data_IF_089839864745
#
_entry.id   IF_089839864745
#
_cell.length_a   1.000
_cell.length_b   1.000
_cell.length_c   1.000
_cell.angle_alpha   90.00
_cell.angle_beta   90.00
_cell.angle_gamma   90.00
#
_symmetry.space_group_name_H-M   'P 1'
#
loop_
_entity.id
_entity.type
_entity.pdbx_description
1 polymer ?
#
# COMPACT_ATOMS: atom_id res chain seq x y z
N UNK A 1 -14.42 -29.23 -22.55
CA UNK A 1 -15.58 -28.16 -23.20
C UNK A 1 -14.40 -27.13 -22.89
N UNK A 2 -13.81 -26.50 -23.93
CA UNK A 2 -12.93 -25.29 -24.14
C UNK A 2 -14.35 -24.10 -24.36
N UNK A 3 -14.29 -22.80 -23.25
CA UNK A 3 -15.00 -21.88 -23.24
C UNK A 3 -13.89 -20.94 -23.65
N UNK A 4 -14.56 -20.23 -24.99
CA UNK A 4 -13.91 -19.56 -26.02
C UNK A 4 -14.33 -17.67 -25.25
N UNK A 5 -13.48 -17.50 -24.54
CA UNK A 5 -14.00 -15.81 -23.95
C UNK A 5 -13.86 -15.40 -25.13
N UNK A 6 -15.24 -15.03 -25.23
CA UNK A 6 -15.11 -13.67 -27.08
C UNK A 6 -14.88 -12.57 -25.85
N UNK A 7 -13.77 -11.71 -26.03
CA UNK A 7 -12.86 -10.51 -25.93
C UNK A 7 -13.86 -10.03 -27.14
N UNK A 8 -15.42 -8.61 -26.02
CA UNK A 8 -15.41 -7.59 -26.56
C UNK A 8 -14.30 -6.90 -26.49
N UNK A 9 -13.94 -6.58 -27.87
CA UNK A 9 -13.16 -5.22 -28.03
C UNK A 9 -14.20 -4.09 -28.23
N UNK A 10 -14.58 -3.35 -26.93
CA UNK A 10 -15.39 -2.18 -27.33
C UNK A 10 -14.51 -0.87 -28.51
N UNK A 11 -15.32 -1.32 -29.40
CA UNK A 11 -14.63 -0.45 -30.45
C UNK A 11 -14.76 1.49 -30.35
N UNK A 12 -13.35 2.14 -30.22
CA UNK A 12 -13.87 3.14 -29.80
C UNK A 12 -14.54 4.40 -31.06
N UNK A 13 -15.01 5.18 -31.06
CA UNK A 13 -15.32 6.22 -31.53
C UNK A 13 -14.61 6.71 -32.65
N UNK A 14 -14.37 6.95 -33.82
CA UNK A 14 -13.34 7.06 -34.87
C UNK A 14 -12.45 8.51 -34.37
N UNK A 15 -13.42 9.22 -34.08
CA UNK A 15 -12.74 10.73 -33.20
C UNK A 15 -12.18 10.63 -32.09
N UNK A 16 -12.38 9.65 -31.19
CA UNK A 16 -11.40 9.15 -29.91
C UNK A 16 -9.83 8.43 -30.65
N UNK A 17 -10.51 8.15 -31.32
CA UNK A 17 -9.13 7.08 -32.28
C UNK A 17 -7.87 8.17 -32.53
N UNK A 18 -8.45 9.17 -33.61
CA UNK A 18 -7.59 9.92 -34.20
C UNK A 18 -6.42 10.93 -32.96
N UNK A 19 -8.34 11.38 -31.99
CA UNK A 19 -7.19 11.97 -30.85
C UNK A 19 -5.78 11.25 -30.00
N UNK A 20 -6.01 9.86 -29.54
CA UNK A 20 -5.07 8.97 -29.19
C UNK A 20 -3.92 8.96 -30.04
N UNK A 21 -4.21 8.66 -30.93
CA UNK A 21 -2.93 8.48 -32.19
C UNK A 21 -2.14 9.91 -32.15
N UNK A 22 -2.43 10.76 -32.16
CA UNK A 22 -1.60 12.08 -32.37
C UNK A 22 -0.96 12.56 -30.81
N UNK A 23 -1.89 12.24 -30.16
CA UNK A 23 -1.42 12.00 -28.61
C UNK A 23 -0.35 11.36 -28.75
N UNK A 24 -0.15 9.56 -28.91
CA UNK A 24 0.68 8.86 -28.60
C UNK A 24 1.78 9.49 -30.13
N UNK A 25 1.84 9.79 -30.79
CA UNK A 25 2.81 10.27 -31.71
C UNK A 25 3.75 11.68 -31.67
N UNK A 26 2.85 12.54 -30.59
CA UNK A 26 3.36 13.87 -30.33
C UNK A 26 4.36 12.99 -28.44
N UNK A 27 3.81 12.79 -28.00
CA UNK A 27 4.87 12.19 -26.85
C UNK A 27 6.16 11.30 -27.34
N UNK A 28 5.71 9.98 -28.54
CA UNK A 28 7.13 9.23 -29.15
C UNK A 28 8.44 9.86 -29.93
N UNK A 29 7.65 11.47 -30.41
CA UNK A 29 8.38 12.36 -30.59
C UNK A 29 9.62 12.80 -29.63
N UNK A 30 9.01 13.11 -27.96
CA UNK A 30 9.45 13.76 -27.15
C UNK A 30 10.60 12.64 -26.63
N UNK A 31 10.24 10.93 -26.84
CA UNK A 31 11.40 10.03 -26.53
C UNK A 31 12.32 10.29 -27.52
N UNK A 32 13.03 11.09 -28.29
CA UNK A 32 13.75 11.32 -28.99
C UNK A 32 14.29 12.60 -28.85
N UNK A 33 14.06 13.24 -27.92
CA UNK A 33 14.59 14.76 -27.07
C UNK A 33 16.18 14.31 -26.30
N UNK A 34 16.81 15.27 -27.26
CA UNK A 34 18.12 15.14 -25.92
C UNK A 34 18.39 15.26 -24.66
N UNK A 35 17.14 15.75 -24.07
CA UNK A 35 17.10 15.95 -22.33
C UNK A 35 16.79 14.41 -22.18
N UNK A 36 17.53 13.85 -20.44
CA UNK A 36 17.37 12.63 -20.29
C UNK A 36 15.69 12.84 -19.44
N UNK A 37 15.41 14.22 -18.72
CA UNK A 37 14.20 14.20 -17.61
C UNK A 37 12.78 14.19 -19.06
N UNK A 38 12.99 14.47 -19.90
CA UNK A 38 12.12 14.60 -21.05
C UNK A 38 11.62 13.21 -21.53
N UNK A 39 12.48 12.83 -22.04
CA UNK A 39 12.42 10.97 -22.37
C UNK A 39 11.57 10.35 -21.14
N UNK A 40 12.20 10.60 -20.09
CA UNK A 40 11.51 9.33 -18.71
C UNK A 40 10.31 10.33 -18.49
N UNK A 41 10.03 11.49 -18.96
CA UNK A 41 8.85 12.22 -18.28
C UNK A 41 7.74 11.28 -19.37
N UNK A 42 8.31 11.31 -21.07
CA UNK A 42 7.27 10.95 -22.15
C UNK A 42 7.18 9.54 -22.08
N UNK A 43 7.83 8.74 -21.60
CA UNK A 43 7.39 7.63 -21.13
C UNK A 43 6.01 6.88 -19.93
N UNK A 44 6.82 7.76 -18.99
CA UNK A 44 5.78 8.07 -17.85
C UNK A 44 4.17 8.67 -18.36
N UNK A 45 4.40 9.40 -19.52
CA UNK A 45 3.00 10.04 -19.68
C UNK A 45 2.41 8.94 -20.90
N UNK A 46 3.51 8.29 -21.91
CA UNK A 46 2.58 6.90 -22.72
C UNK A 46 2.45 6.15 -21.59
N UNK A 47 2.77 5.70 -20.63
CA UNK A 47 1.84 4.59 -19.72
C UNK A 47 1.07 5.36 -19.19
N UNK A 48 0.58 6.48 -18.92
CA UNK A 48 -0.45 7.12 -18.70
C UNK A 48 -1.93 6.84 -19.68
N UNK A 49 -1.63 6.85 -20.90
CA UNK A 49 -2.39 7.09 -21.41
C UNK A 49 -3.50 5.37 -21.15
N UNK A 50 -3.02 4.59 -20.46
CA UNK A 50 -3.74 3.10 -20.58
C UNK A 50 -3.99 2.10 -21.66
N UNK A 51 -4.33 0.73 -21.15
CA UNK A 51 -4.78 -0.32 -22.43
C UNK A 51 -5.19 0.25 -23.70
N UNK A 52 -6.02 1.00 -23.77
CA UNK A 52 -6.81 1.62 -24.89
C UNK A 52 -5.50 1.74 -25.70
N UNK A 53 -4.34 2.64 -25.44
CA UNK A 53 -2.78 3.08 -26.00
C UNK A 53 -2.00 1.52 -26.59
N UNK A 54 -2.02 0.13 -26.00
CA UNK A 54 -1.34 -0.41 -26.35
C UNK A 54 -1.14 -0.82 -28.11
N UNK A 55 -2.64 -0.68 -28.88
CA UNK A 55 -2.39 -1.05 -30.39
C UNK A 55 -1.24 -0.01 -30.85
N UNK A 56 -1.38 1.12 -30.47
CA UNK A 56 -1.59 2.10 -31.25
C UNK A 56 0.35 2.45 -31.18
N UNK A 57 0.65 1.79 -29.81
CA UNK A 57 2.08 2.30 -29.33
C UNK A 57 2.87 0.81 -29.79
N UNK A 58 2.62 -0.27 -29.98
CA UNK A 58 2.62 -1.57 -30.74
C UNK A 58 2.94 -1.37 -32.12
N UNK A 59 2.21 -0.52 -33.03
CA UNK A 59 1.95 0.18 -34.44
C UNK A 59 3.25 0.92 -34.45
N UNK A 60 3.46 2.19 -33.99
CA UNK A 60 4.05 2.95 -33.58
C UNK A 60 6.07 2.34 -33.17
N UNK A 61 6.04 1.52 -32.54
CA UNK A 61 6.94 0.56 -31.90
C UNK A 61 7.47 -0.13 -33.94
N UNK A 62 6.90 -1.01 -34.13
CA UNK A 62 7.40 -1.31 -35.33
C UNK A 62 7.98 -0.57 -36.85
N UNK A 63 8.19 0.59 -36.49
CA UNK A 63 8.71 1.73 -37.29
C UNK A 63 10.25 2.42 -36.53
N UNK A 64 10.12 1.69 -35.15
CA UNK A 64 11.53 2.33 -34.66
C UNK A 64 12.18 1.40 -34.71
N UNK A 65 13.73 2.07 -34.04
CA UNK A 65 14.79 1.29 -33.54
C UNK A 65 15.53 1.69 -32.38
N UNK A 66 16.23 1.05 -31.90
CA UNK A 66 17.18 1.55 -30.89
C UNK A 66 16.74 1.61 -29.84
N UNK A 67 17.13 2.99 -29.02
CA UNK A 67 16.48 3.37 -28.01
C UNK A 67 14.91 3.54 -27.57
N UNK A 68 14.73 4.13 -28.63
CA UNK A 68 13.26 4.90 -28.56
C UNK A 68 12.20 4.01 -28.80
N UNK A 69 12.82 2.82 -29.28
CA UNK A 69 12.13 1.59 -29.30
C UNK A 69 11.82 0.77 -28.29
N UNK A 70 12.97 0.51 -27.27
CA UNK A 70 13.00 0.27 -25.85
C UNK A 70 12.29 0.76 -24.84
N UNK A 71 12.30 2.32 -25.10
CA UNK A 71 11.50 3.63 -24.01
C UNK A 71 9.62 3.16 -24.51
N UNK A 72 9.30 2.60 -25.72
CA UNK A 72 8.08 2.36 -26.18
C UNK A 72 7.79 0.79 -25.39
N UNK A 73 9.09 0.10 -25.46
CA UNK A 73 8.35 -1.36 -24.88
C UNK A 73 8.44 -1.17 -23.79
N UNK A 74 9.02 -0.16 -22.51
CA UNK A 74 9.30 -0.05 -21.42
C UNK A 74 7.45 0.47 -20.68
N UNK A 75 7.33 1.44 -21.67
CA UNK A 75 5.91 2.04 -21.44
C UNK A 75 4.91 0.85 -21.73
N UNK A 76 4.71 0.49 -22.67
CA UNK A 76 3.98 -1.02 -22.51
C UNK A 76 4.18 -1.68 -21.63
N UNK A 77 4.96 -1.95 -21.37
CA UNK A 77 5.41 -3.52 -19.83
C UNK A 77 4.23 -2.26 -18.68
N UNK A 78 4.74 -1.52 -18.72
CA UNK A 78 3.54 -0.60 -17.65
C UNK A 78 2.23 -0.24 -17.66
N UNK A 79 2.14 -0.50 -18.85
CA UNK A 79 0.63 -0.04 -19.04
C UNK A 79 -0.03 -1.44 -18.74
N UNK A 80 0.94 -3.07 -19.33
CA UNK A 80 0.16 -3.82 -18.84
C UNK A 80 0.14 -4.30 -17.20
N UNK A 81 1.23 -4.13 -16.87
CA UNK A 81 1.66 -4.56 -15.43
C UNK A 81 0.42 -4.08 -14.79
N UNK A 82 -0.03 -2.49 -14.69
CA UNK A 82 -0.82 -2.09 -14.17
C UNK A 82 -2.55 -2.61 -14.39
N UNK A 83 -2.80 -3.14 -15.76
CA UNK A 83 -4.44 -3.90 -16.52
C UNK A 83 -4.16 -5.04 -15.48
N UNK A 84 -2.92 -5.67 -15.39
CA UNK A 84 -2.97 -6.90 -14.87
C UNK A 84 -3.35 -7.24 -13.20
N UNK A 85 -2.68 -5.61 -12.22
CA UNK A 85 -2.61 -5.18 -11.04
C UNK A 85 -4.18 -4.81 -11.27
N UNK A 86 -5.06 -4.11 -12.00
CA UNK A 86 -6.08 -3.45 -11.88
C UNK A 86 -7.21 -4.61 -11.99
N UNK A 87 -7.03 -5.88 -12.97
CA UNK A 87 -7.79 -7.46 -12.97
C UNK A 87 -7.47 -8.00 -11.55
N UNK A 88 -6.73 -7.75 -10.83
CA UNK A 88 -6.37 -8.44 -9.44
C UNK A 88 -6.59 -8.01 -8.48
N UNK A 89 -6.64 -6.53 -8.13
CA UNK A 89 -7.50 -5.93 -7.50
C UNK A 89 -8.73 -6.06 -7.43
N UNK A 90 -9.99 -6.07 -6.42
CA UNK A 90 -11.17 -6.01 -6.39
C UNK A 90 -11.76 -4.43 -7.07
N UNK A 91 -13.19 -4.87 -8.18
CA UNK A 91 -13.41 -3.62 -8.57
C UNK A 91 -13.54 -2.45 -8.24
N UNK A 92 -13.11 -1.83 -8.12
CA UNK A 92 -13.58 -0.33 -7.82
C UNK A 92 -15.10 -0.16 -7.52
N UNK A 93 -15.25 -0.08 -6.28
CA UNK A 93 -17.35 -0.14 -6.60
C UNK A 93 -17.12 1.66 -5.76
N UNK A 94 -18.03 2.38 -6.61
CA UNK A 94 -18.36 3.74 -6.23
C UNK A 94 -19.72 3.57 -5.44
N UNK A 95 -20.39 4.53 -4.71
CA UNK A 95 -21.32 4.90 -3.95
C UNK A 95 -22.29 5.93 -4.35
N UNK A 96 -23.51 5.59 -4.48
CA UNK A 96 -24.30 6.58 -5.21
C UNK A 96 -25.02 7.01 -3.53
N UNK A 97 -25.43 8.13 -3.12
CA UNK A 97 -26.03 7.89 -2.24
C UNK A 97 -27.36 9.37 -1.83
N UNK A 98 -28.67 9.47 -1.65
CA UNK A 98 -29.20 10.52 -1.74
C UNK A 98 -30.45 10.47 -0.20
N UNK A 99 -29.19 10.69 1.22
CA UNK A 99 -30.09 10.34 2.28
C UNK A 99 -30.41 11.71 3.42
N UNK A 100 -31.42 11.80 3.20
CA UNK A 100 -32.54 13.01 3.84
C UNK A 100 -32.81 12.58 5.60
N UNK A 101 -32.69 13.61 6.39
CA UNK A 101 -33.28 13.46 7.51
C UNK A 101 -32.81 12.12 8.46
N UNK A 102 -32.56 11.50 8.35
CA UNK A 102 -32.35 9.76 8.54
C UNK A 102 -31.23 9.83 9.31
N UNK A 103 -31.17 8.35 10.37
CA UNK A 103 -30.52 7.80 11.04
C UNK A 103 -28.57 7.61 10.31
N UNK A 104 -28.16 8.21 10.62
CA UNK A 104 -26.26 8.52 10.08
C UNK A 104 -26.23 6.58 10.17
N UNK A 105 -26.46 6.05 10.48
CA UNK A 105 -26.47 4.24 10.59
C UNK A 105 -27.01 3.74 8.90
N UNK A 106 -28.19 4.24 8.97
CA UNK A 106 -28.87 3.72 7.74
C UNK A 106 -27.88 3.96 6.82
N UNK A 107 -27.31 6.07 6.61
CA UNK A 107 -26.49 5.97 5.65
C UNK A 107 -25.16 4.95 5.32
N UNK A 108 -24.60 4.64 6.52
CA UNK A 108 -23.33 4.29 6.37
C UNK A 108 -23.54 2.66 6.43
N UNK A 109 -25.09 1.83 6.89
CA UNK A 109 -24.97 0.25 5.77
C UNK A 109 -25.48 0.14 4.29
N UNK A 110 -26.10 1.15 4.06
CA UNK A 110 -26.34 1.43 3.06
C UNK A 110 -25.04 1.52 2.34
N UNK A 111 -23.80 2.77 2.24
CA UNK A 111 -22.60 2.38 2.06
C UNK A 111 -21.91 1.38 2.00
N UNK A 112 -21.97 0.52 3.03
CA UNK A 112 -21.39 -1.04 2.47
C UNK A 112 -22.04 -1.65 1.94
N UNK A 113 -23.09 -1.93 1.54
CA UNK A 113 -24.04 -2.54 0.93
C UNK A 113 -23.39 -2.85 -0.65
N UNK A 114 -23.50 -1.29 -0.78
CA UNK A 114 -22.91 -0.74 -2.17
C UNK A 114 -21.57 -1.12 -2.44
N UNK A 115 -20.91 -1.30 -1.50
CA UNK A 115 -19.46 -1.06 -1.42
C UNK A 115 -19.10 -2.66 -1.38
N UNK A 116 -19.47 -3.47 -0.88
CA UNK A 116 -19.52 -4.97 -0.59
C UNK A 116 -18.51 -4.50 0.90
N UNK A 117 -18.35 -4.29 1.56
CA UNK A 117 -17.59 -3.60 2.80
C UNK A 117 -18.15 -3.97 3.85
N UNK A 118 -17.87 -4.60 5.27
CA UNK A 118 -18.18 -5.12 6.56
C UNK A 118 -17.95 -3.96 7.75
N UNK A 119 -18.83 -3.03 8.19
CA UNK A 119 -18.59 -2.10 9.43
C UNK A 119 -18.81 -2.74 10.05
N UNK A 120 -18.27 -1.94 11.50
CA UNK A 120 -18.77 -2.48 12.50
C UNK A 120 -18.78 -1.12 13.62
N UNK A 121 -20.06 -1.57 14.34
CA UNK A 121 -20.01 0.16 14.88
C UNK A 121 -20.06 -0.02 16.65
N UNK A 122 -19.11 0.62 17.37
CA UNK A 122 -18.35 0.71 18.99
C UNK A 122 -19.73 1.39 19.33
N UNK A 123 -20.36 0.68 20.13
CA UNK A 123 -21.77 1.16 20.92
C UNK A 123 -22.71 1.60 20.57
N UNK A 124 -23.86 2.37 20.78
CA UNK A 124 -24.74 3.10 20.49
C UNK A 124 -24.58 4.28 19.64
N UNK A 125 -23.89 4.25 18.30
CA UNK A 125 -23.33 5.13 17.58
C UNK A 125 -24.41 5.46 15.96
N UNK A 126 -24.63 6.91 15.81
CA UNK A 126 -25.01 7.26 13.91
C UNK A 126 -26.61 7.04 14.62
N UNK A 127 -27.44 7.07 15.45
CA UNK A 127 -28.84 7.56 15.55
C UNK A 127 -29.59 8.82 15.31
N UNK A 128 -28.21 9.64 15.28
CA UNK A 128 -28.85 10.97 14.77
C UNK A 128 -28.77 11.21 13.16
N UNK A 129 -29.92 11.73 13.43
CA UNK A 129 -30.19 12.13 11.66
C UNK A 129 -29.24 13.15 10.59
N UNK A 130 -29.25 12.60 9.47
CA UNK A 130 -27.82 13.57 8.38
C UNK A 130 -28.35 13.57 7.07
N UNK A 131 -28.14 14.49 6.29
CA UNK A 131 -28.41 15.05 5.06
C UNK A 131 -27.81 14.47 4.00
N UNK A 132 -27.32 13.51 3.72
CA UNK A 132 -26.11 13.80 2.56
C UNK A 132 -26.45 13.18 1.17
N UNK A 133 -25.76 13.49 0.23
CA UNK A 133 -26.41 13.11 -1.03
C UNK A 133 -24.63 13.07 -2.00
N UNK A 134 -24.85 12.40 -2.17
CA UNK A 134 -23.62 11.58 -3.25
C UNK A 134 -23.56 11.09 -4.51
N UNK A 135 -22.58 11.25 -5.32
CA UNK A 135 -22.62 10.29 -6.44
C UNK A 135 -21.43 10.07 -7.18
N UNK A 136 -21.18 8.57 -7.20
CA UNK A 136 -19.98 7.90 -7.98
C UNK A 136 -18.93 8.21 -6.87
N UNK A 137 -19.37 8.16 -5.34
CA UNK A 137 -17.85 8.67 -4.32
C UNK A 137 -17.72 7.46 -4.12
N UNK A 138 -16.13 7.20 -4.18
CA UNK A 138 -15.69 5.79 -3.55
C UNK A 138 -15.83 5.60 -1.91
N UNK A 139 -15.93 4.71 -1.43
CA UNK A 139 -16.39 3.86 -0.22
C UNK A 139 -15.97 4.95 0.61
N UNK A 140 -14.53 5.23 0.92
CA UNK A 140 -14.03 5.79 1.86
C UNK A 140 -14.54 7.02 2.49
N UNK A 141 -14.56 7.89 0.71
CA UNK A 141 -14.97 9.30 0.69
C UNK A 141 -16.82 9.55 1.53
N UNK A 142 -17.50 8.62 0.87
CA UNK A 142 -18.87 8.58 1.00
C UNK A 142 -18.91 8.36 2.83
N UNK A 143 -17.72 7.42 3.54
CA UNK A 143 -18.11 7.34 4.65
C UNK A 143 -17.53 8.44 5.78
N UNK A 144 -16.56 8.88 5.24
CA UNK A 144 -16.48 10.23 5.85
C UNK A 144 -17.01 10.98 5.55
N UNK A 145 -17.79 11.56 4.91
CA UNK A 145 -18.78 12.79 4.48
C UNK A 145 -19.88 12.35 5.30
N UNK A 146 -20.14 11.01 6.16
CA UNK A 146 -21.01 10.67 6.71
C UNK A 146 -20.75 11.38 8.30
N UNK A 147 -19.77 10.84 8.24
CA UNK A 147 -18.69 11.21 9.51
C UNK A 147 -18.97 12.50 9.78
N UNK A 148 -18.30 13.90 8.93
CA UNK A 148 -18.46 14.79 8.62
C UNK A 148 -19.66 15.36 8.82
N UNK A 149 -21.03 15.21 8.46
CA UNK A 149 -22.36 15.47 8.93
C UNK A 149 -23.14 15.29 10.19
N UNK A 150 -22.29 14.17 10.55
CA UNK A 150 -22.76 13.70 12.09
C UNK A 150 -21.87 14.39 12.88
N UNK A 151 -20.36 15.06 12.86
CA UNK A 151 -19.90 15.61 13.32
C UNK A 151 -19.31 14.97 14.96
N UNK A 152 -19.91 13.79 15.33
CA UNK A 152 -19.59 13.23 16.26
C UNK A 152 -19.38 11.53 16.06
N UNK A 153 -18.97 11.23 14.78
CA UNK A 153 -18.49 9.98 14.45
C UNK A 153 -17.05 9.96 13.40
N UNK A 154 -16.41 9.11 14.26
CA UNK A 154 -15.33 8.94 13.38
C UNK A 154 -15.04 7.00 12.55
N UNK A 155 -14.45 7.20 11.60
CA UNK A 155 -14.13 5.97 10.60
C UNK A 155 -12.52 5.25 11.07
N UNK A 156 -12.23 4.63 11.48
CA UNK A 156 -11.39 3.57 11.72
C UNK A 156 -10.62 2.84 11.05
N UNK A 157 -10.07 2.31 10.65
CA UNK A 157 -9.68 0.88 9.51
C UNK A 157 -8.59 0.44 10.03
N UNK A 158 -8.70 -0.66 10.80
CA UNK A 158 -8.16 -1.55 11.88
C UNK A 158 -8.82 -2.84 12.20
N UNK A 159 -8.09 -3.78 13.23
CA UNK A 159 -8.61 -4.57 13.78
C UNK A 159 -8.85 -4.29 15.68
N UNK A 160 -8.93 -5.18 16.16
CA UNK A 160 -8.94 -4.59 17.59
C UNK A 160 -8.02 -4.39 17.88
N UNK A 161 -7.56 -2.88 18.25
CA UNK A 161 -6.59 -2.32 19.50
C UNK A 161 -6.27 -3.17 20.57
N UNK A 162 -5.90 -4.04 20.76
CA UNK A 162 -4.72 -4.70 21.96
C UNK A 162 -3.50 -3.40 21.96
N UNK A 163 -3.57 -2.09 22.85
CA UNK A 163 -3.08 -1.09 23.43
C UNK A 163 -1.44 -1.56 23.47
N UNK A 164 -1.04 -3.03 23.20
CA UNK A 164 0.24 -3.36 23.75
C UNK A 164 1.19 -3.58 22.77
N UNK A 165 1.04 -3.21 21.44
CA UNK A 165 1.73 -3.50 20.22
C UNK A 165 1.94 -4.69 19.71
N UNK A 166 1.96 -5.63 20.66
CA UNK A 166 1.68 -6.68 19.67
C UNK A 166 0.57 -7.44 18.71
N UNK A 167 0.97 -7.21 17.51
CA UNK A 167 -0.27 -7.68 16.72
C UNK A 167 -0.63 -9.16 16.28
N UNK A 168 -1.86 -9.39 16.70
CA UNK A 168 -1.88 -10.84 16.23
C UNK A 168 -2.06 -11.08 14.92
N UNK A 169 -1.00 -11.97 14.57
CA UNK A 169 -1.50 -13.16 13.43
C UNK A 169 -2.86 -13.20 12.71
N UNK A 170 -2.91 -13.23 11.47
CA UNK A 170 -3.83 -13.09 10.59
C UNK A 170 -5.03 -14.37 10.68
N UNK A 171 -5.57 -15.08 11.98
CA UNK A 171 -6.50 -15.84 11.85
C UNK A 171 -7.61 -14.91 12.86
N UNK A 172 -7.51 -13.78 12.51
CA UNK A 172 -9.37 -12.78 13.39
C UNK A 172 -10.06 -12.42 12.10
N UNK A 173 -11.02 -12.10 12.72
CA UNK A 173 -12.00 -12.04 11.61
C UNK A 173 -11.15 -10.90 10.15
N UNK A 174 -11.92 -11.10 8.62
CA UNK A 174 -11.45 -10.42 7.96
C UNK A 174 -11.56 -8.67 8.71
N UNK A 175 -10.53 -7.54 7.94
CA UNK A 175 -10.53 -6.60 8.20
C UNK A 175 -11.97 -6.17 8.12
N UNK A 176 -12.03 -5.04 8.95
CA UNK A 176 -13.15 -3.97 9.34
C UNK A 176 -13.15 -2.41 9.20
N UNK A 177 -13.80 -1.72 8.98
CA UNK A 177 -14.50 0.22 9.28
C UNK A 177 -14.81 -0.24 10.42
N UNK A 178 -14.00 0.33 11.44
CA UNK A 178 -15.31 0.59 12.65
C UNK A 178 -15.47 2.05 12.94
N UNK A 179 -16.60 2.19 13.37
CA UNK A 179 -17.62 3.24 13.30
C UNK A 179 -17.68 4.12 15.16
N UNK A 180 -16.61 4.94 15.11
CA UNK A 180 -17.09 4.92 17.28
C UNK A 180 -17.36 6.30 17.44
N UNK A 181 -17.97 6.51 18.17
CA UNK A 181 -18.50 7.79 18.55
C UNK A 181 -16.90 9.00 19.30
N UNK A 182 -16.90 9.67 18.36
CA UNK A 182 -15.84 11.04 18.54
C UNK A 182 -16.40 12.10 18.13
N UNK A 183 -15.76 13.29 18.39
CA UNK A 183 -15.70 14.72 17.54
C UNK A 183 -14.97 14.21 16.58
N UNK A 184 -15.56 14.56 14.65
CA UNK A 184 -15.15 14.10 13.68
C UNK A 184 -14.12 15.61 13.53
N UNK A 185 -13.10 14.75 13.57
CA UNK A 185 -11.76 15.76 13.06
C UNK A 185 -11.44 15.83 11.32
N UNK A 186 -11.41 17.02 10.77
CA UNK A 186 -11.39 17.37 9.19
C UNK A 186 -10.38 17.18 9.08
N UNK A 187 -9.43 15.86 8.42
CA UNK A 187 -8.02 16.04 8.45
C UNK A 187 -8.10 16.79 6.51
N UNK A 188 -7.01 17.29 5.95
CA UNK A 188 -6.99 17.43 4.48
C UNK A 188 -6.84 15.93 3.98
N UNK A 189 -7.82 15.70 2.63
CA UNK A 189 -7.74 14.27 2.47
C UNK A 189 -7.96 14.20 0.54
N UNK A 190 -7.29 13.39 0.18
CA UNK A 190 -7.60 13.44 -1.32
C UNK A 190 -8.03 11.79 -0.98
N UNK A 191 -9.18 11.24 -2.00
CA UNK A 191 -9.39 9.88 -2.23
C UNK A 191 -9.00 9.95 -3.47
N UNK A 192 -8.19 8.75 -3.87
CA UNK A 192 -7.31 8.12 -5.26
C UNK A 192 -7.96 6.80 -5.32
N UNK A 193 -8.78 6.70 -6.45
CA UNK A 193 -9.27 5.34 -6.54
C UNK A 193 -9.82 4.49 -5.28
N UNK A 194 -9.28 3.47 -4.63
CA UNK A 194 -9.18 2.75 -3.50
C UNK A 194 -8.74 3.64 -2.41
N UNK A 195 -8.13 4.44 -2.48
CA UNK A 195 -7.35 4.74 -1.43
C UNK A 195 -7.78 6.23 -0.73
N UNK A 196 -7.11 6.09 0.35
CA UNK A 196 -7.40 7.44 1.34
C UNK A 196 -6.10 8.11 1.37
N UNK A 197 -5.93 9.18 1.54
CA UNK A 197 -4.75 9.78 1.79
C UNK A 197 -5.12 11.00 2.87
N UNK A 198 -4.68 11.61 3.74
CA UNK A 198 -4.86 11.94 4.59
C UNK A 198 -3.40 12.79 5.60
N UNK A 199 -3.22 14.15 5.86
CA UNK A 199 -2.59 14.53 6.20
C UNK A 199 -3.21 14.68 8.07
N UNK A 200 -2.66 14.09 8.82
CA UNK A 200 -2.69 14.02 10.23
C UNK A 200 -2.57 14.67 11.17
N UNK A 201 -1.12 14.92 11.19
CA UNK A 201 -0.29 15.80 11.56
C UNK A 201 0.82 16.68 11.56
N UNK A 202 1.15 17.64 11.80
CA UNK A 202 2.15 18.76 11.75
C UNK A 202 2.83 19.40 12.32
N UNK A 203 4.38 19.28 12.32
CA UNK A 203 5.30 19.85 13.40
C UNK A 203 6.12 20.81 12.58
N UNK A 204 6.28 21.87 13.91
CA UNK A 204 7.23 22.63 13.69
C UNK A 204 8.21 22.65 14.76
N UNK A 205 9.70 22.28 14.90
CA UNK A 205 10.56 22.32 15.20
C UNK A 205 12.00 23.21 15.31
N UNK A 206 12.12 23.96 16.28
CA UNK A 206 13.02 24.46 16.03
C UNK A 206 14.22 24.67 17.43
N UNK A 207 15.56 24.24 17.19
CA UNK A 207 16.34 23.33 18.04
C UNK A 207 17.22 24.41 18.05
N UNK A 208 17.80 25.49 19.44
CA UNK A 208 18.75 26.25 19.19
C UNK A 208 20.13 25.06 20.01
N UNK A 209 20.75 25.05 19.24
CA UNK A 209 22.08 24.23 20.03
C UNK A 209 23.66 25.24 19.66
N UNK A 210 24.67 25.09 20.58
CA UNK A 210 25.79 25.64 20.21
C UNK A 210 26.33 25.33 18.44
N UNK A 211 25.76 24.83 18.11
CA UNK A 211 26.21 24.71 16.66
C UNK A 211 25.34 25.93 15.50
N UNK A 212 24.12 26.25 15.90
CA UNK A 212 23.33 27.03 15.57
C UNK A 212 21.92 27.06 15.83
N UNK A 213 21.34 27.27 14.82
CA UNK A 213 19.49 27.00 14.82
C UNK A 213 19.56 26.07 13.80
N UNK A 214 18.76 24.63 14.08
CA UNK A 214 18.17 23.56 13.12
C UNK A 214 16.50 23.88 13.12
N UNK A 215 16.21 23.91 12.08
CA UNK A 215 14.78 24.82 11.60
C UNK A 215 14.15 23.58 10.78
N UNK A 216 13.01 22.53 11.60
CA UNK A 216 12.30 21.47 10.32
C UNK A 216 10.56 21.45 10.66
N UNK A 217 10.50 21.23 9.64
CA UNK A 217 8.95 20.72 9.76
C UNK A 217 8.86 19.45 9.52
N UNK A 218 7.60 18.71 10.16
CA UNK A 218 7.15 17.18 9.46
C UNK A 218 5.79 17.00 9.41
N UNK A 219 5.32 16.77 8.52
CA UNK A 219 3.62 16.35 7.62
C UNK A 219 3.94 14.64 8.04
N UNK A 220 2.79 14.39 8.80
CA UNK A 220 2.77 13.07 9.02
C UNK A 220 1.29 12.74 8.11
N UNK A 221 1.38 11.77 7.34
CA UNK A 221 0.27 11.37 5.61
C UNK A 221 -0.05 9.75 6.48
N UNK A 222 -1.66 9.60 6.58
CA UNK A 222 -1.80 8.40 6.63
C UNK A 222 -2.55 7.83 4.90
N UNK A 223 -2.23 6.27 4.84
CA UNK A 223 -2.67 6.13 3.59
C UNK A 223 -3.57 4.80 4.03
N UNK A 224 -4.74 5.18 3.63
CA UNK A 224 -5.47 3.81 3.91
C UNK A 224 -6.30 3.25 2.62
N UNK A 225 -6.60 2.34 2.84
CA UNK A 225 -7.06 1.15 1.98
C UNK A 225 -8.83 0.19 2.62
N UNK A 226 -9.81 -0.03 1.59
CA UNK A 226 -10.59 -0.68 2.09
C UNK A 226 -10.06 -2.10 2.51
N UNK A 227 -10.79 -2.71 3.45
CA UNK A 227 -10.61 -4.51 3.99
C UNK A 227 -10.36 -5.58 2.82
N UNK A 228 -10.70 -5.27 1.80
CA UNK A 228 -10.82 -5.85 0.67
C UNK A 228 -9.49 -5.67 -0.29
N UNK A 229 -9.04 -4.86 -0.11
CA UNK A 229 -7.40 -4.01 -0.97
C UNK A 229 -6.16 -4.28 -0.06
N UNK A 230 -5.80 -5.30 0.03
CA UNK A 230 -4.70 -5.79 1.01
C UNK A 230 -3.08 -5.78 0.38
N UNK A 231 -2.31 -4.41 0.06
CA UNK A 231 -1.15 -4.07 -0.27
C UNK A 231 -0.34 -5.39 0.68
N UNK A 232 0.89 -6.07 0.55
CA UNK A 232 1.93 -6.38 0.96
C UNK A 232 2.87 -5.43 1.52
N UNK A 233 2.99 -4.46 0.67
CA UNK A 233 3.90 -3.74 1.83
C UNK A 233 3.88 -2.02 0.62
N UNK A 234 4.36 -0.78 1.53
CA UNK A 234 4.09 0.34 1.03
C UNK A 234 6.14 0.39 0.16
N UNK A 235 6.28 0.26 -0.89
CA UNK A 235 7.87 0.47 -0.96
C UNK A 235 8.49 2.06 -1.05
N UNK A 236 7.42 3.01 -1.23
CA UNK A 236 8.06 4.21 -1.69
C UNK A 236 6.57 5.31 -1.55
N UNK A 237 7.30 6.04 -0.66
CA UNK A 237 6.58 7.34 -0.65
C UNK A 237 7.78 8.76 -0.73
N UNK A 238 6.53 9.30 -1.82
CA UNK A 238 7.90 10.38 -2.05
C UNK A 238 6.59 11.72 -2.36
N UNK A 239 7.57 12.92 -1.88
CA UNK A 239 6.78 13.95 -2.31
C UNK A 239 7.31 15.06 -3.25
N UNK A 240 6.56 15.30 -4.26
CA UNK A 240 7.28 15.79 -5.82
C UNK A 240 7.33 17.48 -5.73
N UNK A 241 5.93 18.14 -4.72
CA UNK A 241 5.80 19.13 -5.13
C UNK A 241 4.85 19.55 -3.20
N UNK A 242 5.84 20.68 -2.56
CA UNK A 242 5.16 21.31 -1.35
C UNK A 242 5.67 22.65 -1.31
N UNK A 243 4.36 23.23 -1.45
CA UNK A 243 4.15 25.04 -1.79
C UNK A 243 3.53 25.45 -0.53
N UNK A 244 4.33 26.58 0.18
CA UNK A 244 2.94 27.39 0.90
C UNK A 244 1.96 28.38 0.72
N UNK A 245 1.50 29.06 1.06
CA UNK A 245 0.21 29.66 0.63
C UNK A 245 0.45 31.31 0.07
N UNK A 246 2.11 31.37 0.25
CA UNK A 246 3.27 32.08 -1.18
C UNK A 246 3.67 32.04 -2.14
N UNK A 247 3.58 29.99 -2.76
CA UNK A 247 4.08 29.71 -3.73
C UNK A 247 5.35 29.33 -3.58
N UNK A 248 5.74 29.43 -2.04
CA UNK A 248 7.45 29.25 -2.12
C UNK A 248 7.42 27.81 -1.90
N UNK A 249 8.65 26.91 -2.21
CA UNK A 249 8.96 25.29 -2.08
C UNK A 249 9.01 25.07 -0.76
N UNK A 250 8.41 24.05 -0.14
CA UNK A 250 8.62 23.63 1.42
C UNK A 250 9.37 22.11 1.18
N UNK A 251 9.83 21.94 -0.25
CA UNK A 251 10.78 20.56 -0.48
C UNK A 251 12.12 21.21 -0.04
N UNK A 252 13.02 20.29 1.08
CA UNK A 252 14.21 20.42 1.62
C UNK A 252 14.95 20.83 0.03
N UNK A 253 16.20 21.28 0.29
CA UNK A 253 17.31 21.30 -0.75
C UNK A 253 18.20 19.91 -0.70
N UNK A 254 18.41 19.27 -1.71
CA UNK A 254 19.15 17.90 -1.25
C UNK A 254 20.59 18.20 -0.85
N UNK A 255 20.73 18.22 0.26
CA UNK A 255 22.09 18.02 0.32
C UNK A 255 23.12 16.91 -0.44
N UNK A 256 23.75 17.15 -0.85
CA UNK A 256 24.56 16.07 -1.52
C UNK A 256 24.81 14.86 -0.46
N UNK A 257 24.45 13.49 -1.20
CA UNK A 257 24.86 12.54 -0.49
C UNK A 257 24.53 11.73 1.02
N UNK A 258 23.23 12.58 1.63
CA UNK A 258 22.96 11.36 2.60
C UNK A 258 21.73 10.87 2.13
N UNK A 259 22.00 10.03 1.38
CA UNK A 259 20.82 8.75 0.96
C UNK A 259 20.50 8.72 2.70
N UNK A 260 19.33 9.11 3.05
CA UNK A 260 18.34 8.68 4.24
C UNK A 260 17.94 7.54 4.43
N UNK A 261 19.10 6.35 4.64
CA UNK A 261 19.01 4.61 4.34
C UNK A 261 18.06 4.77 5.93
N UNK A 262 17.86 5.68 6.70
CA UNK A 262 17.16 5.44 8.21
C UNK A 262 15.75 6.01 8.08
N UNK A 263 15.22 7.05 6.84
CA UNK A 263 13.96 7.49 6.49
C UNK A 263 13.13 6.98 5.99
N UNK A 264 13.41 5.59 5.60
CA UNK A 264 12.71 4.61 4.71
C UNK A 264 11.99 3.65 6.06
N UNK A 265 10.95 4.33 7.42
CA UNK A 265 10.47 3.50 7.80
C UNK A 265 9.40 2.51 6.60
N UNK A 266 10.29 1.18 6.62
CA UNK A 266 9.72 0.17 5.89
C UNK A 266 8.62 -0.37 6.94
N UNK A 267 7.49 0.40 7.55
CA UNK A 267 6.74 -0.34 7.62
C UNK A 267 6.26 -1.33 6.76
N UNK A 268 5.73 -2.21 7.01
CA UNK A 268 5.17 -3.49 6.18
C UNK A 268 3.38 -3.10 7.09
N UNK A 269 2.72 -2.72 6.00
CA UNK A 269 1.09 -2.78 6.10
C UNK A 269 1.03 -4.57 6.71
N UNK A 270 0.56 -4.67 8.07
CA UNK A 270 0.25 -5.54 8.53
C UNK A 270 -0.85 -5.81 8.34
N UNK A 271 -1.87 -6.50 8.69
CA UNK A 271 -3.09 -7.08 8.46
C UNK A 271 -4.11 -5.66 8.52
N UNK A 272 -3.43 -4.41 8.80
CA UNK A 272 -4.03 -2.74 8.76
C UNK A 272 -4.42 -2.78 7.65
N UNK A 273 -5.11 -2.05 7.27
CA UNK A 273 -5.70 -1.18 6.62
C UNK A 273 -5.52 0.03 6.32
N UNK A 274 -4.39 0.31 6.40
CA UNK A 274 -3.60 1.82 6.51
C UNK A 274 -1.83 1.28 6.59
N UNK A 275 -1.59 2.70 6.16
CA UNK A 275 -0.14 2.87 6.56
C UNK A 275 0.52 4.67 6.90
N UNK A 276 1.38 4.80 7.19
CA UNK A 276 1.77 6.11 7.73
C UNK A 276 3.23 6.27 7.65
N UNK A 277 2.92 7.45 6.85
CA UNK A 277 4.71 7.81 6.04
C UNK A 277 4.83 9.56 6.74
N UNK A 278 5.79 9.73 6.85
CA UNK A 278 6.50 11.05 7.69
C UNK A 278 7.00 11.93 5.84
N UNK A 279 6.72 12.71 5.81
CA UNK A 279 7.46 13.84 5.34
C UNK A 279 8.28 14.60 6.04
N UNK A 280 9.75 14.83 5.60
CA UNK A 280 10.00 16.49 6.24
C UNK A 280 10.64 17.23 5.06
N UNK A 281 9.94 18.61 5.71
CA UNK A 281 9.60 19.64 4.73
C UNK A 281 10.98 20.77 5.70
N UNK A 282 10.79 21.82 4.77
CA UNK A 282 11.42 23.30 4.76
C UNK A 282 10.94 24.29 6.06
N UNK A 283 11.50 24.35 7.05
CA UNK A 283 10.50 25.11 8.67
C UNK A 283 9.79 26.54 7.31
N UNK A 284 8.47 26.80 7.53
CA UNK A 284 8.03 28.01 6.70
C UNK A 284 8.49 29.19 7.36
N UNK A 285 8.35 29.94 6.69
CA UNK A 285 8.57 31.09 6.85
C UNK A 285 7.66 31.88 7.65
N UNK A 286 7.69 33.45 8.35
CA UNK A 286 6.87 33.74 9.51
C UNK A 286 5.41 34.43 9.24
N UNK A 287 5.34 34.41 7.81
CA UNK A 287 3.87 34.82 6.90
C UNK A 287 3.29 33.91 6.54
N UNK A 288 3.82 32.55 6.40
CA UNK A 288 3.22 30.96 5.61
C UNK A 288 2.62 30.98 6.94
N UNK A 289 0.97 30.24 6.30
CA UNK A 289 0.16 30.08 7.03
C UNK A 289 -0.56 28.68 7.06
N UNK A 290 -0.14 28.11 5.85
CA UNK A 290 -0.03 26.71 5.70
C UNK A 290 0.37 25.71 4.17
N UNK A 291 0.39 24.63 4.05
CA UNK A 291 0.95 24.29 2.84
C UNK A 291 -0.02 24.35 2.11
N UNK A 292 -0.61 24.61 1.17
CA UNK A 292 -1.54 25.20 0.13
C UNK A 292 -1.97 24.32 -1.19
N UNK A 293 -0.63 23.50 -1.20
CA UNK A 293 -0.50 22.00 -2.38
C UNK A 293 0.67 21.25 -1.96
N UNK A 294 0.17 19.85 -1.66
CA UNK A 294 1.33 18.82 -1.82
C UNK A 294 1.07 17.82 -2.65
N UNK A 295 1.78 17.59 -3.17
CA UNK A 295 1.86 16.61 -4.34
C UNK A 295 2.64 15.52 -4.11
N UNK A 296 2.36 14.14 -4.79
CA UNK A 296 3.60 13.10 -4.15
C UNK A 296 2.76 12.11 -4.57
N UNK A 297 3.89 10.99 -4.38
CA UNK A 297 3.39 9.70 -4.60
C UNK A 297 3.63 8.17 -4.31
N UNK A 298 2.99 7.61 -3.85
CA UNK A 298 3.15 5.92 -3.18
C UNK A 298 2.95 4.97 -4.17
N UNK A 299 4.08 4.06 -3.78
CA UNK A 299 3.97 3.01 -4.36
C UNK A 299 3.94 1.18 -3.57
N UNK A 300 2.53 0.65 -3.70
CA UNK A 300 2.04 -0.29 -3.05
C UNK A 300 2.42 -1.57 -3.91
N UNK A 301 2.71 -2.98 -3.03
CA UNK A 301 3.60 -3.74 -3.81
C UNK A 301 2.05 -4.84 -2.89
N UNK A 302 1.55 -5.74 -4.26
CA UNK A 302 0.71 -6.21 -4.38
C UNK A 302 0.94 -7.84 -4.65
N UNK A 303 0.86 -8.84 -3.70
CA UNK A 303 1.26 -9.94 -4.35
C UNK A 303 0.83 -10.92 -5.61
N UNK A 304 1.71 -11.26 -6.22
CA UNK A 304 1.38 -11.88 -7.71
C UNK A 304 1.77 -12.83 -7.69
N UNK A 305 2.60 -13.83 -7.35
CA UNK A 305 3.16 -14.89 -7.25
C UNK A 305 3.31 -14.87 -5.67
N UNK A 306 2.78 -16.46 -5.43
CA UNK A 306 2.66 -16.58 -3.78
C UNK A 306 2.89 -18.34 -3.98
N UNK A 307 4.50 -18.32 -3.34
CA UNK A 307 4.79 -20.40 -2.68
C UNK A 307 4.75 -20.11 -1.55
N UNK A 308 3.64 -20.84 -0.86
CA UNK A 308 4.04 -21.27 0.37
C UNK A 308 5.02 -22.76 0.77
N UNK A 309 6.02 -22.81 1.56
CA UNK A 309 6.38 -23.68 1.67
C UNK A 309 6.20 -24.38 3.30
N UNK A 310 6.23 -25.17 3.71
CA UNK A 310 5.17 -25.68 4.67
C UNK A 310 6.62 -27.17 5.67
N UNK A 311 6.44 -26.84 6.81
CA UNK A 311 6.73 -27.70 7.77
C UNK A 311 5.67 -28.55 8.35
N UNK A 312 5.42 -29.63 7.71
CA UNK A 312 4.75 -31.06 7.71
C UNK A 312 5.14 -31.12 9.28
N UNK A 313 4.21 -31.68 10.41
CA UNK A 313 4.36 -31.97 11.59
C UNK A 313 5.73 -31.60 12.07
N UNK A 314 5.62 -30.25 12.70
CA UNK A 314 6.68 -29.59 12.94
C UNK A 314 7.67 -30.18 14.29
N UNK A 315 7.00 -31.00 14.76
CA UNK A 315 7.87 -31.35 15.82
C UNK A 315 8.93 -32.77 15.04
N UNK A 316 8.78 -33.31 13.92
CA UNK A 316 8.85 -34.40 13.57
C UNK A 316 10.11 -33.69 12.65
N UNK A 317 9.86 -32.47 12.44
CA UNK A 317 10.52 -31.62 11.57
C UNK A 317 11.34 -30.98 12.10
N UNK A 318 12.35 -30.91 13.20
CA UNK A 318 13.48 -30.20 13.70
C UNK A 318 14.44 -30.35 12.72
N UNK A 319 15.42 -29.38 12.51
CA UNK A 319 16.25 -29.83 11.54
C UNK A 319 16.39 -29.44 10.40
N UNK A 320 15.16 -29.63 9.65
CA UNK A 320 14.76 -29.83 8.51
C UNK A 320 15.22 -28.78 7.38
N UNK A 321 15.34 -28.39 6.26
CA UNK A 321 15.23 -27.43 5.66
C UNK A 321 14.69 -27.70 4.13
N UNK A 322 14.04 -26.14 4.22
CA UNK A 322 13.55 -25.94 2.94
C UNK A 322 14.08 -24.84 2.17
N UNK A 323 14.35 -25.21 0.54
CA UNK A 323 15.01 -24.09 -0.46
C UNK A 323 13.79 -23.23 -1.17
N UNK A 324 14.26 -22.58 -1.52
CA UNK A 324 13.70 -21.80 -2.15
C UNK A 324 14.34 -20.44 -3.31
N UNK A 325 15.79 -20.45 -4.44
CA UNK A 325 15.14 -19.63 -5.56
C UNK A 325 16.99 -19.55 -4.46
N UNK A 326 17.98 -20.50 -3.98
CA UNK A 326 19.35 -20.08 -2.80
C UNK A 326 18.85 -19.61 -1.81
N UNK A 327 17.66 -19.16 -1.28
CA UNK A 327 17.71 -18.94 0.26
C UNK A 327 17.28 -20.72 0.78
N UNK A 328 17.89 -20.97 1.89
CA UNK A 328 17.54 -22.33 2.89
C UNK A 328 16.94 -21.61 3.70
N UNK A 329 15.94 -22.36 4.32
CA UNK A 329 14.67 -22.21 5.16
C UNK A 329 14.91 -23.09 6.69
N UNK A 330 15.00 -23.18 7.49
CA UNK A 330 15.37 -24.56 8.10
C UNK A 330 14.87 -24.28 9.70
N UNK A 331 13.70 -25.08 10.15
CA UNK A 331 13.44 -25.21 11.37
C UNK A 331 14.17 -26.26 12.40
N UNK A 332 14.41 -24.38 13.23
CA UNK A 332 16.23 -24.92 13.84
C UNK A 332 15.06 -25.80 15.19
N UNK A 333 14.14 -24.87 15.98
CA UNK A 333 13.72 -25.55 17.00
C UNK A 333 12.14 -25.63 17.31
N UNK A 334 11.42 -26.33 17.62
CA UNK A 334 10.10 -26.21 18.07
C UNK A 334 9.80 -26.94 19.66
N UNK A 335 8.93 -25.95 19.86
CA UNK A 335 8.83 -26.60 21.39
C UNK A 335 7.63 -26.42 21.87
N UNK A 336 6.63 -27.14 22.17
CA UNK A 336 5.17 -27.18 23.14
C UNK A 336 5.50 -27.28 24.65
N UNK A 337 4.89 -26.53 25.15
CA UNK A 337 5.06 -26.42 26.47
C UNK A 337 3.50 -25.63 26.96
N UNK A 338 2.45 -26.24 27.77
CA UNK A 338 1.07 -26.43 28.17
C UNK A 338 0.02 -25.47 26.90
N UNK A 339 -0.45 -24.49 26.72
CA UNK A 339 -0.79 -24.15 25.69
C UNK A 339 -0.08 -23.03 25.02
N UNK A 340 1.44 -22.69 25.01
CA UNK A 340 2.33 -22.44 24.57
C UNK A 340 3.09 -23.28 23.37
N UNK A 341 2.95 -22.43 22.20
CA UNK A 341 3.94 -23.47 21.02
C UNK A 341 5.51 -22.00 20.79
N UNK A 342 6.33 -22.54 20.80
CA UNK A 342 7.79 -21.81 20.08
C UNK A 342 8.45 -22.44 19.29
N UNK A 343 8.73 -21.83 17.97
CA UNK A 343 9.11 -21.91 16.96
C UNK A 343 10.52 -21.24 16.65
N UNK A 344 11.66 -22.24 16.62
CA UNK A 344 12.86 -20.84 16.07
C UNK A 344 13.06 -21.23 14.23
N UNK A 345 13.16 -20.71 14.20
CA UNK A 345 12.95 -20.43 12.02
C UNK A 345 14.54 -19.70 11.47
N UNK A 346 15.69 -20.40 11.30
CA UNK A 346 16.71 -19.55 10.62
C UNK A 346 16.67 -19.61 9.00
N UNK A 347 16.94 -18.05 8.25
CA UNK A 347 17.79 -18.24 7.13
C UNK A 347 19.21 -18.20 6.97
N UNK A 348 19.42 -19.32 5.47
CA UNK A 348 20.62 -18.64 4.89
C UNK A 348 20.91 -18.44 3.66
N UNK A 349 21.68 -17.89 3.50
CA UNK A 349 21.82 -17.68 1.67
C UNK A 349 21.45 -16.49 1.11
N UNK A 350 21.36 -15.98 -0.20
CA UNK A 350 20.54 -14.74 -0.45
C UNK A 350 19.28 -15.77 -1.88
N UNK A 351 18.21 -14.78 -1.51
CA UNK A 351 17.02 -14.79 -2.10
C UNK A 351 17.13 -14.70 -3.69
N UNK A 352 17.72 -15.20 -4.41
CA UNK A 352 18.06 -14.59 -6.05
C UNK A 352 16.61 -13.85 -6.80
N UNK A 353 15.49 -15.06 -5.95
CA UNK A 353 14.43 -14.06 -6.93
C UNK A 353 14.48 -15.68 -7.65
N UNK A 354 13.24 -15.23 -8.89
CA UNK A 354 12.63 -16.18 -9.75
C UNK A 354 13.98 -16.30 -10.90
N UNK A 355 14.22 -17.04 -11.47
CA UNK A 355 15.27 -16.73 -12.90
C UNK A 355 15.17 -15.71 -13.65
N UNK A 356 14.22 -15.45 -13.90
CA UNK A 356 13.54 -13.96 -14.62
C UNK A 356 12.97 -13.22 -14.11
N UNK A 357 13.24 -12.86 -13.04
CA UNK A 357 12.84 -11.67 -12.21
C UNK A 357 14.05 -10.27 -12.62
N UNK A 358 15.29 -10.55 -13.25
CA UNK A 358 15.77 -9.47 -13.63
C UNK A 358 15.13 -8.92 -14.83
N UNK A 359 14.40 -9.38 -15.13
CA UNK A 359 13.74 -9.03 -16.42
C UNK A 359 12.15 -7.86 -16.38
N UNK A 360 11.72 -7.92 -15.19
CA UNK A 360 10.65 -7.99 -14.26
C UNK A 360 11.20 -6.45 -13.21
N UNK A 361 10.28 -5.65 -13.22
CA UNK A 361 9.94 -4.52 -13.17
C UNK A 361 10.48 -4.55 -10.95
N UNK A 362 11.30 -5.37 -10.57
CA UNK A 362 11.25 -5.32 -9.42
C UNK A 362 12.39 -4.11 -8.88
N UNK A 363 12.16 -3.41 -7.90
CA UNK A 363 12.53 -2.16 -6.98
C UNK A 363 14.20 -2.93 -6.62
N UNK A 364 15.24 -2.64 -7.45
CA UNK A 364 16.13 -2.74 -6.74
C UNK A 364 16.95 -2.79 -5.36
N UNK A 365 15.89 -2.34 -4.46
CA UNK A 365 15.84 -2.39 -3.26
C UNK A 365 15.20 -3.50 -2.29
N UNK A 366 14.73 -4.31 -3.66
CA UNK A 366 13.81 -5.86 -2.69
C UNK A 366 15.19 -6.75 -2.95
N UNK A 367 16.48 -6.39 -4.30
CA UNK A 367 18.19 -7.34 -4.12
C UNK A 367 18.21 -7.86 -2.57
N UNK A 368 17.86 -8.74 -2.40
CA UNK A 368 18.69 -9.48 -1.26
C UNK A 368 17.70 -9.35 0.25
N UNK A 369 16.24 -9.02 -0.03
CA UNK A 369 15.11 -8.93 0.82
C UNK A 369 14.50 -10.84 1.77
N UNK A 370 14.32 -11.32 2.11
CA UNK A 370 13.39 -12.32 2.47
C UNK A 370 11.83 -12.39 1.94
N UNK A 371 11.65 -13.69 1.05
CA UNK A 371 10.75 -13.69 0.33
C UNK A 371 8.99 -13.40 0.92
N UNK A 372 9.33 -13.29 2.43
CA UNK A 372 8.62 -13.43 3.60
C UNK A 372 9.12 -12.61 4.81
N UNK A 373 7.84 -12.03 5.23
CA UNK A 373 8.13 -11.67 6.83
C UNK A 373 8.10 -12.87 7.88
N UNK A 374 8.27 -12.66 8.96
CA UNK A 374 7.98 -13.57 10.37
C UNK A 374 6.35 -13.60 10.40
N UNK A 375 6.13 -11.89 10.47
CA UNK A 375 4.49 -12.15 10.12
C UNK A 375 3.34 -13.01 9.03
N UNK A 376 4.13 -13.14 8.75
CA UNK A 376 3.94 -14.17 7.45
C UNK A 376 4.02 -15.43 7.66
N UNK A 377 4.26 -16.06 8.61
CA UNK A 377 4.18 -16.97 9.00
C UNK A 377 3.37 -17.74 9.51
N UNK A 378 2.64 -18.64 9.36
CA UNK A 378 1.43 -19.43 10.01
C UNK A 378 1.34 -20.23 10.17
N UNK A 379 1.16 -20.52 11.95
CA UNK A 379 0.97 -21.92 12.51
C UNK A 379 -0.74 -22.04 12.45
N UNK A 380 -0.54 -23.76 11.91
CA UNK A 380 -1.86 -24.25 12.02
C UNK A 380 -1.90 -25.48 12.81
N UNK A 381 -2.93 -25.38 13.67
CA UNK A 381 -2.92 -26.46 14.84
C UNK A 381 -3.50 -27.63 13.78
N UNK A 382 -3.30 -28.91 14.42
CA UNK A 382 -4.03 -30.14 14.93
C UNK A 382 -5.91 -29.85 14.10
N UNK A 383 -6.53 -29.42 15.28
CA UNK A 383 -7.99 -28.62 15.44
C UNK A 383 -8.17 -27.75 14.48
N UNK A 384 -7.86 -27.07 13.86
CA UNK A 384 -7.99 -25.50 13.24
C UNK A 384 -8.23 -24.67 13.94
N UNK A 385 -7.92 -24.82 15.21
CA UNK A 385 -8.26 -23.68 16.42
C UNK A 385 -6.98 -22.85 16.11
N UNK A 386 -7.53 -21.21 16.14
CA UNK A 386 -6.16 -19.95 15.98
C UNK A 386 -5.25 -20.06 17.29
N UNK A 387 -4.37 -19.80 16.75
CA UNK A 387 -3.49 -19.40 17.87
C UNK A 387 -2.79 -17.80 17.95
N UNK A 388 -2.91 -17.01 18.69
CA UNK A 388 -2.63 -15.88 18.95
C UNK A 388 -0.98 -15.86 19.47
N UNK A 389 0.05 -14.81 18.66
CA UNK A 389 1.27 -14.64 18.48
C UNK A 389 1.22 -14.13 19.93
N UNK A 390 2.06 -14.55 21.05
CA UNK A 390 2.52 -14.03 22.08
C UNK A 390 3.88 -13.22 22.49
N UNK A 391 4.81 -13.76 21.38
CA UNK A 391 6.22 -13.48 21.09
C UNK A 391 6.77 -13.99 19.91
N UNK A 392 8.04 -12.73 19.58
CA UNK A 392 9.00 -12.90 18.67
C UNK A 392 10.33 -12.41 19.14
N UNK A 393 10.93 -12.81 18.84
CA UNK A 393 12.60 -12.11 18.64
C UNK A 393 12.70 -12.67 17.30
N UNK A 394 14.14 -11.80 16.88
CA UNK A 394 14.61 -12.05 15.41
C UNK A 394 16.02 -11.11 15.72
N UNK A 395 16.72 -12.27 14.88
CA UNK A 395 18.41 -10.58 14.75
C UNK A 395 19.13 -11.91 13.72
N UNK A 396 19.89 -10.99 12.66
CA UNK A 396 21.10 -11.61 11.58
C UNK A 396 21.56 -10.71 11.29
N UNK A 397 22.33 -11.02 10.32
CA UNK A 397 23.11 -10.35 8.96
C UNK A 397 22.23 -10.74 7.70
N UNK A 398 22.76 -9.93 6.61
CA UNK A 398 22.44 -9.93 5.45
C UNK A 398 21.89 -10.93 5.06
N UNK A 399 22.94 -12.25 4.89
CA UNK A 399 22.59 -13.50 4.46
C UNK A 399 21.91 -14.58 5.49
N UNK A 400 22.11 -14.02 6.59
CA UNK A 400 21.53 -15.33 7.73
C UNK A 400 20.62 -14.59 9.19
N UNK A 401 19.33 -15.35 9.33
CA UNK A 401 18.30 -14.47 10.30
C UNK A 401 18.05 -15.46 10.91
N UNK A 402 17.77 -14.82 11.70
CA UNK A 402 16.85 -16.32 12.56
C UNK A 402 15.59 -15.26 13.57
N UNK A 403 14.40 -16.22 13.09
CA UNK A 403 13.29 -15.70 14.26
C UNK A 403 13.03 -16.86 14.94
N UNK A 404 12.91 -16.37 16.29
CA UNK A 404 11.96 -17.20 17.55
C UNK A 404 10.42 -16.34 17.49
N UNK A 405 9.48 -17.27 17.19
CA UNK A 405 7.80 -16.64 17.12
C UNK A 405 7.36 -18.09 18.26
N UNK A 406 6.22 -17.24 19.39
CA UNK A 406 6.04 -17.74 20.09
C UNK A 406 4.57 -17.66 20.24
N UNK A 407 3.44 -18.48 19.95
CA UNK A 407 2.21 -18.68 19.88
C UNK A 407 1.41 -19.29 20.99
N UNK A 408 0.25 -18.57 21.70
CA UNK A 408 -0.45 -19.54 22.62
C UNK A 408 -1.90 -19.66 22.08
N UNK A 409 -2.82 -20.48 22.73
CA UNK A 409 -3.85 -20.66 22.84
C UNK A 409 -4.78 -21.27 24.30
N UNK A 410 -6.04 -20.93 24.29
CA UNK A 410 -7.26 -21.19 25.17
C UNK A 410 -6.12 -22.44 25.88
N UNK A 411 -6.14 -23.65 24.98
CA UNK A 411 -5.85 -24.69 25.41
C UNK A 411 -4.71 -25.60 24.86
N UNK A 412 -3.85 -26.29 25.03
CA UNK A 412 -3.03 -27.02 24.46
C UNK A 412 -3.44 -27.56 22.69
N UNK A 413 -2.87 -26.95 21.49
CA UNK A 413 -2.72 -27.23 20.56
C UNK A 413 -1.69 -27.56 19.15
N UNK A 414 -1.53 -28.92 19.54
CA UNK A 414 -0.58 -29.46 18.72
C UNK A 414 -0.12 -28.49 17.05
N UNK A 415 0.66 -27.86 16.75
CA UNK A 415 1.01 -27.94 15.30
C UNK A 415 0.72 -29.18 14.34
N UNK A 416 0.12 -28.64 13.41
CA UNK A 416 -0.25 -30.09 12.10
C UNK A 416 0.94 -29.25 11.43
N UNK A 417 1.05 -28.18 11.13
CA UNK A 417 2.01 -27.97 10.28
C UNK A 417 2.44 -26.01 10.34
N UNK A 418 3.62 -25.81 9.61
CA UNK A 418 3.98 -24.37 9.79
C UNK A 418 4.05 -23.73 8.28
N UNK A 419 3.21 -22.79 7.67
CA UNK A 419 3.24 -22.47 6.67
C UNK A 419 3.85 -20.66 6.56
N UNK A 420 4.86 -21.09 5.45
CA UNK A 420 5.20 -19.93 5.28
C UNK A 420 4.91 -19.21 3.90
N UNK A 421 4.46 -17.91 3.43
CA UNK A 421 4.17 -17.69 2.16
C UNK A 421 5.41 -16.86 1.81
N UNK A 422 5.47 -17.16 1.00
CA UNK A 422 7.10 -16.77 -0.05
C UNK A 422 6.47 -15.63 -1.33
N UNK A 423 6.45 -14.40 -1.28
CA UNK A 423 5.80 -13.72 -2.30
C UNK A 423 7.63 -13.60 -3.21
N UNK A 424 7.30 -14.16 -4.75
CA UNK A 424 7.76 -13.94 -5.53
C UNK A 424 8.12 -13.33 -6.39
N UNK A 425 6.99 -12.70 -7.12
CA UNK A 425 6.59 -11.88 -7.06
C UNK A 425 5.79 -10.73 -6.64
N UNK A 426 5.51 -9.19 -7.67
CA UNK A 426 4.48 -8.22 -6.67
C UNK A 426 4.40 -7.58 -7.84
N UNK A 427 2.60 -7.13 -8.22
CA UNK A 427 2.73 -5.81 -8.72
C UNK A 427 2.63 -4.76 -7.91
N UNK A 428 3.37 -3.49 -8.61
CA UNK A 428 3.33 -2.24 -8.03
C UNK A 428 2.59 -1.57 -8.43
N UNK A 429 1.42 -0.70 -7.94
CA UNK A 429 0.25 0.42 -7.92
C UNK A 429 0.85 1.82 -7.33
N UNK A 430 1.95 2.15 -8.39
CA UNK A 430 2.12 4.04 -8.67
C UNK A 430 0.36 4.55 -8.59
N UNK A 431 0.57 5.16 -7.20
CA UNK A 431 -0.17 6.20 -6.75
C UNK A 431 -0.54 7.65 -6.75
N UNK A 432 -0.44 8.47 -7.36
CA UNK A 432 -0.72 9.98 -7.22
C UNK A 432 -1.58 10.48 -7.09
N UNK A 433 -1.37 11.50 -5.76
CA UNK A 433 -2.11 12.69 -4.73
C UNK A 433 -1.86 13.81 -4.73
N UNK A 434 -2.70 14.61 -4.48
CA UNK A 434 -2.54 15.76 -3.80
C UNK A 434 -3.56 16.50 -2.72
N UNK A 435 -2.99 16.92 -1.86
CA UNK A 435 -3.49 17.20 -0.39
C UNK A 435 -3.27 18.46 -0.81
N UNK A 436 -4.31 19.46 -0.05
CA UNK A 436 -4.23 20.95 -0.34
C UNK A 436 -4.77 21.33 1.55
N UNK A 437 -4.58 22.74 1.41
CA UNK A 437 -4.76 23.51 2.56
C UNK A 437 -4.30 22.62 4.18
N UNK A 438 -3.67 21.96 4.20
CA UNK A 438 -2.87 21.65 5.26
C UNK A 438 -1.84 22.68 6.14
N UNK A 439 -2.97 23.55 7.61
CA UNK A 439 -2.60 23.87 8.17
C UNK A 439 -1.40 24.03 8.97
N UNK A 440 -0.53 25.14 9.18
CA UNK A 440 0.80 25.09 10.20
C UNK A 440 -0.06 25.28 11.53
N UNK A 441 0.80 24.72 12.46
CA UNK A 441 0.52 25.15 14.28
C UNK A 441 0.39 25.86 14.35
N UNK A 442 -0.48 26.81 15.71
CA UNK A 442 -0.31 28.24 15.69
C UNK A 442 0.67 28.43 16.91
#
# INVERSE_FOLDING_TARGET
>A
MRIVALALLAALPAAAQDGLDKKVADLVAKLSEDAIDAREQAVKDLADLGPAAIPVLRKAMAKLDGEVRGRLEEAIKAIEARDTLAQSLPPLKTVTLDHRNRPAKEALEEIARQAGLTLQFEGEVGKEAVSVSLKDATPLQAIDEVCRKHGQLISRTGGDDDFNGFRRPHAGPAPKIVLAASPFVNFPSAYVRHYRVRAVEVSLTRVNNFQGTQSTGNLQVEIHWPPNVVPKSTLRFEVTEAKDDKGRSLIPEKKDEEKNIFGQNFRRPGAESETQETFEFKYPEADATKIASLKGVFVLAYPKEVRTLVFEKPADSKGKSLELHGLKITLEDYVEKGNEVTVRISTAGKYAGPADAAKRDIDPDFEGRLPFSYEDIEPVTVSGAPLSQAGMSGGGGEDNYTYTLTWTAEKPQPLKEIRIPCVLVHHLDEVKFELRDIAFPK
#
